data_IF_448883649927
#
_entry.id   IF_448883649927
#
_cell.length_a   1.000
_cell.length_b   1.000
_cell.length_c   1.000
_cell.angle_alpha   90.00
_cell.angle_beta   90.00
_cell.angle_gamma   90.00
#
_symmetry.space_group_name_H-M   'P 1'
#
loop_
_entity.id
_entity.type
_entity.pdbx_description
1 polymer ?
#
# COMPACT_ATOMS: atom_id res chain seq x y z
N UNK A 1 10.22 6.71 -17.13
CA UNK A 1 10.38 6.58 -15.60
C UNK A 1 10.08 5.76 -15.07
N UNK A 2 11.03 6.06 -13.47
CA UNK A 2 11.01 4.89 -12.16
C UNK A 2 9.64 4.61 -11.64
N UNK A 3 9.31 3.78 -11.25
CA UNK A 3 8.31 3.42 -11.07
C UNK A 3 8.19 3.55 -9.41
N UNK A 4 6.98 4.50 -8.91
CA UNK A 4 6.91 5.18 -7.59
C UNK A 4 6.58 3.96 -6.85
N UNK A 5 7.32 3.21 -5.82
CA UNK A 5 7.74 2.20 -5.06
C UNK A 5 7.29 2.98 -3.41
N UNK A 6 7.48 3.94 -3.08
CA UNK A 6 7.61 4.71 -1.59
C UNK A 6 7.02 5.90 -1.88
N UNK A 7 6.03 6.26 -1.02
CA UNK A 7 5.40 7.39 -0.70
C UNK A 7 5.33 7.69 0.82
N UNK A 8 5.71 9.14 1.26
CA UNK A 8 5.98 9.67 2.63
C UNK A 8 5.24 10.84 2.30
N UNK A 9 4.51 10.87 3.19
CA UNK A 9 3.38 12.16 3.46
C UNK A 9 3.28 12.33 5.03
N UNK A 10 3.95 12.43 5.45
CA UNK A 10 3.85 12.68 7.00
C UNK A 10 3.45 13.93 7.73
N UNK A 11 2.93 14.31 8.50
CA UNK A 11 2.84 15.79 8.98
C UNK A 11 1.80 16.70 7.95
N UNK A 12 1.83 16.19 6.82
CA UNK A 12 0.29 16.91 6.14
C UNK A 12 -1.25 17.14 6.57
N UNK A 13 -1.11 17.07 7.61
CA UNK A 13 -2.88 17.09 8.04
C UNK A 13 -3.90 16.35 7.34
N UNK A 14 -3.98 15.48 6.87
CA UNK A 14 -4.71 14.21 6.20
C UNK A 14 -5.19 13.88 7.26
N UNK A 15 -6.58 14.41 6.64
CA UNK A 15 -7.77 13.93 7.66
C UNK A 15 -8.28 12.54 7.06
N UNK A 16 -9.48 12.45 7.23
CA UNK A 16 -10.26 10.45 6.87
C UNK A 16 -10.24 10.84 5.69
N UNK A 17 -10.78 11.60 4.88
CA UNK A 17 -11.49 12.16 3.59
C UNK A 17 -10.47 11.92 2.64
N UNK A 18 -9.28 12.61 2.80
CA UNK A 18 -7.80 12.49 2.43
C UNK A 18 -7.38 11.18 2.10
N UNK A 19 -7.32 10.21 3.34
CA UNK A 19 -7.04 8.91 3.46
C UNK A 19 -7.85 7.75 2.51
N UNK A 20 -9.27 8.22 2.40
CA UNK A 20 -10.14 7.31 1.47
C UNK A 20 -9.41 7.68 -0.40
N UNK A 21 -9.48 9.22 -0.75
CA UNK A 21 -8.96 9.21 -2.07
C UNK A 21 -7.54 8.45 -2.10
N UNK A 22 -6.75 8.28 -1.36
CA UNK A 22 -5.34 7.81 -1.24
C UNK A 22 -5.68 6.64 -1.56
N UNK A 23 -6.70 6.04 -0.35
CA UNK A 23 -7.01 4.53 -0.61
C UNK A 23 -7.09 4.19 -1.67
N UNK A 24 -8.05 5.16 -2.93
CA UNK A 24 -8.70 4.18 -4.10
C UNK A 24 -7.37 4.54 -4.96
N UNK A 25 -6.39 5.14 -4.73
CA UNK A 25 -5.07 5.25 -5.60
C UNK A 25 -4.79 4.06 -5.29
N UNK A 26 -4.22 3.35 -4.20
CA UNK A 26 -3.30 2.63 -3.69
C UNK A 26 -4.29 0.94 -4.19
N UNK A 27 -5.56 1.33 -4.24
CA UNK A 27 -6.24 -0.28 -4.66
C UNK A 27 -5.55 -0.44 -6.08
N UNK A 28 -5.33 0.22 -6.90
CA UNK A 28 -4.93 0.03 -8.13
C UNK A 28 -3.27 0.15 -8.90
N UNK A 29 -2.82 0.64 -7.51
CA UNK A 29 -1.52 0.97 -7.98
C UNK A 29 -0.18 -0.37 -8.20
N UNK A 30 0.28 -0.67 -8.96
CA UNK A 30 1.08 -1.85 -8.85
C UNK A 30 2.59 -1.97 -8.27
N UNK A 31 2.87 -0.67 -8.32
CA UNK A 31 4.37 -1.19 -7.94
C UNK A 31 4.60 -0.03 -6.71
N UNK A 32 3.29 0.52 -6.07
CA UNK A 32 3.91 0.92 -4.57
C UNK A 32 4.10 0.13 -3.85
N UNK A 33 5.17 -0.34 -2.66
CA UNK A 33 5.12 -1.19 -1.98
C UNK A 33 4.68 -0.49 -0.74
N UNK A 34 5.61 0.83 -0.34
CA UNK A 34 5.51 1.54 0.97
C UNK A 34 4.47 2.71 1.33
N UNK A 35 3.90 3.26 2.09
CA UNK A 35 2.85 4.37 2.27
C UNK A 35 3.29 4.74 3.85
N UNK A 36 4.26 5.67 4.06
CA UNK A 36 3.83 6.30 5.46
C UNK A 36 3.10 7.50 5.44
N UNK A 37 2.09 7.68 6.79
CA UNK A 37 1.24 8.29 6.95
C UNK A 37 0.87 8.77 8.78
N UNK A 38 2.13 9.28 9.00
CA UNK A 38 2.57 9.13 10.29
C UNK A 38 2.01 10.50 10.39
N UNK A 39 2.44 11.49 11.30
CA UNK A 39 1.76 12.51 11.91
C UNK A 39 0.69 13.24 11.18
N UNK A 40 -0.46 12.23 10.83
CA UNK A 40 -1.32 13.24 9.83
C UNK A 40 -2.94 12.23 11.19
N UNK A 41 -3.57 13.58 11.47
CA UNK A 41 -5.03 13.45 12.18
C UNK A 41 -5.84 12.66 11.61
N UNK A 42 -6.39 11.72 10.97
CA UNK A 42 -7.00 11.09 10.13
C UNK A 42 -7.83 9.88 11.54
N UNK A 43 -8.72 9.87 11.51
CA UNK A 43 -9.76 8.92 12.16
C UNK A 43 -9.81 7.41 11.80
N UNK A 44 -10.54 6.57 13.03
CA UNK A 44 -10.58 5.23 12.32
C UNK A 44 -10.91 4.79 11.15
N UNK A 45 -12.16 5.35 10.51
CA UNK A 45 -12.57 5.55 9.53
C UNK A 45 -11.43 5.36 8.36
N UNK A 46 -10.32 6.56 8.08
CA UNK A 46 -9.34 6.27 7.19
C UNK A 46 -8.32 4.81 7.60
N UNK A 47 -8.11 4.50 8.95
CA UNK A 47 -7.94 3.64 9.19
C UNK A 47 -8.33 1.97 8.25
N UNK A 48 -9.53 2.11 8.68
CA UNK A 48 -10.62 0.78 8.09
C UNK A 48 -10.33 0.98 6.26
N UNK A 49 -10.80 2.02 5.73
CA UNK A 49 -10.45 2.21 4.33
C UNK A 49 -8.74 2.05 3.74
N UNK A 50 -8.36 1.93 4.88
CA UNK A 50 -6.05 1.89 4.09
C UNK A 50 -6.51 0.17 4.51
N UNK A 51 -7.10 -0.84 5.40
CA UNK A 51 -7.54 -1.83 5.34
C UNK A 51 -7.78 -2.38 4.36
N UNK A 52 -8.83 -1.92 3.96
CA UNK A 52 -9.79 -2.46 2.91
C UNK A 52 -8.44 -2.41 1.32
N UNK A 53 -8.42 -1.41 1.04
CA UNK A 53 -7.14 -0.93 0.45
C UNK A 53 -5.73 -2.01 -0.15
N UNK A 54 -5.21 -2.75 1.31
CA UNK A 54 -4.34 -3.43 1.71
C UNK A 54 -5.02 -4.68 0.98
N UNK A 55 -6.01 -5.13 1.53
CA UNK A 55 -7.09 -6.36 0.90
C UNK A 55 -6.65 -6.05 -0.46
N UNK A 56 -7.39 -5.34 -1.25
CA UNK A 56 -7.14 -5.49 -2.89
C UNK A 56 -6.30 -5.42 -3.59
N UNK A 57 -4.49 -4.39 -2.89
CA UNK A 57 -3.97 -4.11 -3.46
C UNK A 57 -2.78 -5.07 -2.42
N UNK A 58 -2.03 -6.63 -3.50
CA UNK A 58 -1.66 -7.39 -2.91
C UNK A 58 -0.04 -7.05 -2.94
N UNK A 59 0.17 -6.00 -3.78
CA UNK A 59 2.07 -5.13 -4.00
C UNK A 59 2.03 -4.16 -3.04
N UNK A 60 1.04 -3.99 -2.47
CA UNK A 60 1.01 -2.90 -0.74
C UNK A 60 1.93 -3.31 0.18
N UNK A 61 2.79 -3.68 0.59
CA UNK A 61 3.60 -4.58 1.94
C UNK A 61 3.82 -3.32 3.33
N UNK A 62 3.98 -2.76 3.26
CA UNK A 62 4.26 -1.86 4.43
C UNK A 62 3.19 -0.22 4.10
N UNK A 63 2.48 -0.11 5.79
CA UNK A 63 1.82 1.33 5.69
C UNK A 63 2.35 1.00 7.31
N UNK A 64 3.21 2.36 7.21
CA UNK A 64 3.67 3.45 8.63
C UNK A 64 2.13 4.14 9.11
N UNK A 65 1.68 4.23 10.26
CA UNK A 65 0.71 5.12 10.85
C UNK A 65 1.28 5.43 12.41
N UNK A 66 0.90 6.14 12.64
CA UNK A 66 1.22 6.78 14.45
C UNK A 66 0.27 6.04 15.29
N UNK A 67 0.61 4.73 15.59
CA UNK A 67 -0.25 4.25 16.93
C UNK A 67 0.13 5.02 18.30
N UNK A 68 0.69 6.11 18.43
CA UNK A 68 0.98 6.74 19.74
C UNK A 68 -0.54 7.09 19.96
N UNK A 69 -1.23 6.69 21.39
CA UNK A 69 -2.22 7.93 21.61
C UNK A 69 -3.96 7.51 21.72
N UNK A 70 -4.01 6.81 19.96
CA UNK A 70 -5.43 6.58 19.80
C UNK A 70 -6.18 5.03 20.69
N UNK A 71 -7.23 5.66 21.01
CA UNK A 71 -7.64 3.90 21.86
C UNK A 71 -8.43 3.44 20.79
N UNK A 72 -8.22 3.54 19.51
CA UNK A 72 -8.98 3.25 18.14
C UNK A 72 -8.28 1.85 17.92
N UNK A 73 -9.18 0.28 18.95
CA UNK A 73 -9.01 -0.98 18.36
C UNK A 73 -7.61 -1.34 17.88
N UNK A 74 -6.64 -1.78 18.65
CA UNK A 74 -5.69 -2.94 18.45
C UNK A 74 -6.31 -3.79 17.65
N UNK A 75 -7.15 -4.15 17.30
CA UNK A 75 -8.10 -5.12 16.29
C UNK A 75 -8.01 -4.68 14.66
N UNK A 76 -8.22 -3.48 14.69
CA UNK A 76 -8.14 -2.96 13.13
C UNK A 76 -6.72 -2.70 13.00
N UNK A 77 -5.60 -2.35 13.56
CA UNK A 77 -4.33 -2.34 13.21
C UNK A 77 -3.72 -3.97 13.45
N UNK A 78 -3.98 -4.89 14.19
CA UNK A 78 -3.65 -6.07 13.84
C UNK A 78 -4.24 -6.51 12.72
N UNK A 79 -5.69 -6.86 12.30
CA UNK A 79 -5.77 -7.14 10.92
C UNK A 79 -4.65 -6.39 9.84
N UNK A 80 -4.92 -4.76 9.89
CA UNK A 80 -4.15 -4.42 8.66
C UNK A 80 -2.91 -5.05 8.52
N UNK A 81 -1.72 -5.00 9.94
CA UNK A 81 -0.74 -5.88 9.99
C UNK A 81 -0.50 -7.62 9.75
N UNK A 82 -1.52 -7.82 9.81
CA UNK A 82 -1.75 -9.16 9.25
C UNK A 82 -2.10 -9.22 7.59
N UNK A 83 -2.88 -8.38 7.30
CA UNK A 83 -2.95 -8.37 5.79
C UNK A 83 -1.69 -7.74 5.02
N UNK A 84 -0.99 -7.18 5.85
CA UNK A 84 0.32 -6.54 4.25
C UNK A 84 1.36 -7.75 4.76
N UNK A 85 1.45 -8.55 5.98
CA UNK A 85 2.16 -10.09 6.09
C UNK A 85 2.03 -10.61 5.22
N UNK A 86 0.81 -11.08 5.04
CA UNK A 86 -0.07 -11.26 3.87
C UNK A 86 0.86 -11.40 2.55
N UNK A 87 0.40 -10.05 2.34
CA UNK A 87 0.64 -9.42 1.04
C UNK A 87 2.29 -9.71 0.61
N UNK A 88 2.95 -9.55 1.63
CA UNK A 88 4.80 -9.63 1.71
C UNK A 88 5.18 -11.28 1.35
N UNK A 89 4.27 -12.21 1.99
CA UNK A 89 4.32 -13.59 1.64
C UNK A 89 4.11 -13.85 0.16
N UNK A 90 2.80 -13.42 0.01
CA UNK A 90 2.32 -13.67 -1.35
C UNK A 90 3.61 -12.81 -2.63
N UNK A 91 4.48 -11.78 -1.93
CA UNK A 91 5.16 -11.41 -2.98
C UNK A 91 6.97 -12.25 -2.90
N UNK A 92 7.09 -13.08 -2.21
CA UNK A 92 8.14 -13.88 -1.82
C UNK A 92 8.25 -15.04 -2.48
N UNK A 93 6.92 -16.00 -2.90
CA UNK A 93 6.82 -17.21 -3.24
C UNK A 93 7.18 -16.89 -4.81
N UNK A 94 8.47 -17.64 -5.34
CA UNK A 94 8.78 -17.27 -6.75
C UNK A 94 7.77 -18.59 -7.82
N UNK A 95 6.69 -19.08 -7.54
CA UNK A 95 5.43 -19.29 -8.16
C UNK A 95 4.05 -18.84 -7.52
N UNK A 96 4.46 -17.35 -7.35
CA UNK A 96 2.93 -16.51 -7.25
C UNK A 96 2.92 -16.27 -8.59
N UNK A 97 1.58 -16.06 -8.92
CA UNK A 97 1.17 -15.35 -10.12
C UNK A 97 1.50 -13.59 -9.97
N UNK A 98 1.84 -13.14 -8.73
CA UNK A 98 2.09 -11.49 -8.87
C UNK A 98 3.70 -11.31 -9.65
N UNK A 99 4.47 -12.49 -10.44
CA UNK A 99 5.31 -12.17 -10.97
C UNK A 99 5.52 -11.21 -11.39
N UNK A 100 6.91 -10.31 -11.09
CA UNK A 100 7.00 -8.81 -11.65
C UNK A 100 6.74 -8.61 -13.31
N UNK A 101 5.81 -7.64 -13.70
CA UNK A 101 5.56 -7.67 -14.83
C UNK A 101 6.91 -7.43 -15.66
N UNK A 102 6.95 -7.99 -16.58
CA UNK A 102 8.45 -8.13 -17.11
C UNK A 102 8.56 -6.70 -17.44
N UNK A 103 9.82 -5.44 -17.45
CA UNK A 103 9.60 -4.31 -18.04
C UNK A 103 9.08 -4.74 -19.46
N UNK A 104 8.48 -3.54 -20.36
CA UNK A 104 7.78 -3.80 -21.58
C UNK A 104 9.13 -3.95 -22.29
N UNK A 105 8.80 -5.27 -22.89
CA UNK A 105 10.51 -6.06 -23.64
C UNK A 105 9.95 -4.87 -24.87
N UNK A 106 11.17 -4.16 -25.03
CA UNK A 106 11.34 -3.23 -26.26
C UNK A 106 11.07 -4.00 -27.63
N UNK A 107 9.83 -4.36 -28.53
CA UNK A 107 9.75 -4.94 -29.43
C UNK A 107 10.99 -4.47 -29.88
N UNK A 108 12.03 -4.97 -29.93
CA UNK A 108 13.13 -4.62 -31.18
C UNK A 108 13.08 -6.50 -32.27
N UNK A 109 11.86 -6.33 -33.06
CA UNK A 109 12.12 -6.65 -34.13
C UNK A 109 12.94 -6.24 -34.90
N UNK A 110 14.30 -7.15 -34.71
CA UNK A 110 15.49 -7.20 -36.36
C UNK A 110 14.55 -8.38 -36.84
N UNK A 111 15.06 -8.80 -37.62
CA UNK A 111 15.73 -8.28 -38.93
C UNK A 111 15.55 -7.90 -40.48
N UNK A 112 16.24 -7.02 -41.05
CA UNK A 112 16.03 -7.60 -42.61
C UNK A 112 17.42 -6.75 -43.18
#
# INVERSE_FOLDING_TARGET
>A
LPALQRLVLVGLQLRSHDVVALASVLRHHRTLRSVDLRRNPFSSIGTKTLLEAAQANPYLTDIELDLKGSPMSSVQCRKLQAQLQKNRTAQRDPESPLSPLPPPQAIHTCPA
#
